data_IF_455317214611
#
_entry.id   IF_455317214611
#
_cell.length_a   1.000
_cell.length_b   1.000
_cell.length_c   1.000
_cell.angle_alpha   90.00
_cell.angle_beta   90.00
_cell.angle_gamma   90.00
#
_symmetry.space_group_name_H-M   'P 1'
#
loop_
_entity.id
_entity.type
_entity.pdbx_description
1 polymer ?
#
# COMPACT_ATOMS: atom_id res chain seq x y z
N UNK A 1 -2.71 39.72 2.85
CA UNK A 1 -2.40 38.56 1.99
C UNK A 1 -3.53 37.17 2.82
N UNK A 2 -5.10 37.04 2.34
CA UNK A 2 -5.53 35.90 3.48
C UNK A 2 -4.64 34.59 3.30
N UNK A 3 -4.50 34.54 4.93
CA UNK A 3 -4.10 32.96 4.59
C UNK A 3 -4.63 32.54 5.27
N UNK A 4 -5.72 31.27 4.52
CA UNK A 4 -6.59 30.09 4.57
C UNK A 4 -5.56 29.51 5.59
N UNK A 5 -6.63 29.11 6.92
CA UNK A 5 -6.64 27.75 7.73
C UNK A 5 -6.69 27.11 7.73
N UNK A 6 -5.22 25.84 7.79
CA UNK A 6 -5.33 24.81 7.73
C UNK A 6 -6.93 24.03 8.41
N UNK A 7 -7.55 22.85 8.09
CA UNK A 7 -8.26 22.06 8.55
C UNK A 7 -8.10 20.65 8.15
N UNK A 8 -7.31 20.06 8.71
CA UNK A 8 -7.31 18.37 8.38
C UNK A 8 -8.50 17.77 8.55
N UNK A 9 -8.21 16.75 7.19
CA UNK A 9 -9.72 16.33 6.94
C UNK A 9 -9.44 14.57 7.38
N UNK A 10 -8.72 14.07 8.43
CA UNK A 10 -8.36 12.73 9.38
C UNK A 10 -8.93 11.63 8.38
N UNK A 11 -8.45 11.40 7.28
CA UNK A 11 -9.07 10.22 6.07
C UNK A 11 -8.17 9.41 6.75
N UNK A 12 -8.84 8.28 6.35
CA UNK A 12 -8.38 6.63 7.19
C UNK A 12 -7.44 6.42 5.58
N UNK A 13 -6.30 5.55 5.66
CA UNK A 13 -5.57 5.31 4.91
C UNK A 13 -4.88 4.03 5.52
N UNK A 14 -3.96 2.52 5.05
CA UNK A 14 -3.26 1.60 5.69
C UNK A 14 -2.28 2.15 5.19
N UNK A 15 -1.22 0.87 5.88
CA UNK A 15 0.25 0.54 4.97
C UNK A 15 0.33 -0.84 5.43
N UNK A 16 1.30 -1.03 4.75
CA UNK A 16 1.48 -2.68 5.07
C UNK A 16 1.13 -4.04 3.36
N UNK A 17 1.23 -4.91 4.70
CA UNK A 17 0.86 -6.10 3.59
C UNK A 17 -0.60 -6.49 4.08
N UNK A 18 -0.93 -7.46 3.12
CA UNK A 18 -2.36 -8.72 3.13
C UNK A 18 -2.81 -9.45 2.90
N UNK A 19 -2.95 -10.52 3.92
CA UNK A 19 -3.04 -12.20 3.76
C UNK A 19 -3.33 -12.39 2.17
N UNK A 20 -4.07 -11.69 1.65
CA UNK A 20 -4.65 -12.45 0.48
C UNK A 20 -3.63 -12.91 -0.74
N UNK A 21 -3.95 -14.03 -1.28
CA UNK A 21 -3.21 -14.15 -2.67
C UNK A 21 -3.55 -13.81 -4.01
N UNK A 22 -5.36 -13.70 -4.06
CA UNK A 22 -5.86 -12.94 -5.13
C UNK A 22 -5.60 -11.84 -4.78
N UNK A 23 -4.61 -10.84 -6.19
CA UNK A 23 -5.13 -9.19 -5.80
C UNK A 23 -6.13 -8.31 -6.09
N UNK A 24 -7.73 -9.42 -7.34
CA UNK A 24 -8.32 -8.85 -7.05
C UNK A 24 -9.23 -8.02 -5.90
N UNK A 25 -9.10 -9.14 -5.40
CA UNK A 25 -9.75 -9.47 -3.51
C UNK A 25 -9.24 -8.38 -2.66
N UNK A 26 -7.92 -8.24 -2.71
CA UNK A 26 -7.19 -7.07 -1.88
C UNK A 26 -7.65 -5.68 -2.15
N UNK A 27 -7.39 -5.97 -3.42
CA UNK A 27 -7.91 -4.52 -4.34
C UNK A 27 -9.10 -4.04 -4.20
N UNK A 28 -10.11 -4.94 -4.30
CA UNK A 28 -11.62 -4.84 -3.94
C UNK A 28 -11.83 -4.25 -2.56
N UNK A 29 -11.33 -4.84 -1.57
CA UNK A 29 -11.32 -4.36 -0.37
C UNK A 29 -10.87 -3.19 0.40
N UNK A 30 -9.90 -3.04 -0.46
CA UNK A 30 -8.99 -1.66 -0.51
C UNK A 30 -9.64 -0.67 -0.83
N UNK A 31 -10.52 -0.58 -1.89
CA UNK A 31 -11.78 0.43 -2.51
C UNK A 31 -12.66 0.93 -1.72
N UNK A 32 -12.56 -0.64 -1.20
CA UNK A 32 -14.21 -0.53 -0.23
C UNK A 32 -14.06 0.07 0.87
N UNK A 33 -13.03 -0.07 1.54
CA UNK A 33 -12.67 -0.04 2.85
C UNK A 33 -12.05 1.81 3.31
N UNK A 34 -10.93 1.62 2.04
CA UNK A 34 -10.21 3.39 2.23
C UNK A 34 -10.83 3.52 0.87
N UNK A 35 -12.14 4.11 0.84
CA UNK A 35 -12.57 5.21 -0.58
C UNK A 35 -11.76 6.50 -0.75
N UNK A 36 -11.81 7.31 0.15
CA UNK A 36 -10.77 8.49 -0.13
C UNK A 36 -9.30 8.73 -0.32
N UNK A 37 -8.16 7.42 0.47
CA UNK A 37 -7.42 7.17 0.15
C UNK A 37 -7.02 5.69 0.29
N UNK A 38 -7.29 5.26 -0.97
CA UNK A 38 -6.91 3.82 -1.09
C UNK A 38 -5.51 2.97 -1.28
N UNK A 39 -5.39 2.05 -0.99
CA UNK A 39 -3.65 1.27 -0.93
C UNK A 39 -3.32 0.75 -1.70
N UNK A 40 -1.98 0.21 -1.92
CA UNK A 40 -1.57 -0.49 -2.99
C UNK A 40 -1.37 -1.47 -1.51
N UNK A 41 -1.97 -2.97 -1.56
CA UNK A 41 -0.98 -3.74 -0.19
C UNK A 41 0.14 -5.06 -1.31
N UNK A 42 0.83 -4.78 -0.20
CA UNK A 42 1.79 -6.20 -0.46
C UNK A 42 1.14 -7.58 -0.22
N UNK A 43 1.74 -8.27 -1.41
CA UNK A 43 0.69 -9.96 -1.15
C UNK A 43 1.43 -10.83 -0.81
N UNK A 44 2.62 -10.89 0.32
CA UNK A 44 3.36 -11.84 -0.02
C UNK A 44 3.14 -13.55 0.43
N UNK A 45 1.69 -13.32 0.55
CA UNK A 45 0.93 -15.18 0.49
C UNK A 45 1.24 -15.22 -0.79
N UNK A 46 1.04 -14.09 -2.01
CA UNK A 46 0.86 -14.58 -3.48
C UNK A 46 1.78 -14.87 -3.89
N UNK A 47 3.63 -14.42 -3.88
CA UNK A 47 4.76 -14.56 -4.33
C UNK A 47 5.64 -13.89 -3.34
N UNK A 48 6.73 -14.54 -3.59
CA UNK A 48 8.51 -13.97 -2.90
C UNK A 48 8.40 -12.47 -3.32
N UNK A 49 8.12 -12.25 -4.68
CA UNK A 49 8.31 -11.09 -5.31
C UNK A 49 7.24 -9.43 -4.55
N UNK A 50 6.22 -10.05 -4.20
CA UNK A 50 5.45 -8.96 -3.18
C UNK A 50 6.11 -8.79 -2.05
N UNK A 51 7.17 -9.52 -1.40
CA UNK A 51 7.92 -8.89 -0.39
C UNK A 51 8.66 -7.62 -0.53
N UNK A 52 8.00 -6.75 0.08
CA UNK A 52 9.11 -5.26 0.14
C UNK A 52 10.42 -5.53 0.18
N UNK A 53 11.38 -5.87 0.54
CA UNK A 53 12.81 -5.89 0.56
C UNK A 53 12.85 -6.35 -1.10
N UNK A 54 12.16 -7.39 -1.84
CA UNK A 54 12.54 -8.06 -3.21
C UNK A 54 12.06 -7.29 -3.84
N UNK A 55 11.12 -6.16 -3.89
CA UNK A 55 11.05 -5.05 -4.73
C UNK A 55 12.16 -3.69 -4.66
N UNK A 56 12.24 -3.47 -3.86
CA UNK A 56 12.91 -2.86 -3.18
C UNK A 56 14.60 -3.07 -3.42
N UNK A 57 14.79 -4.25 -3.72
CA UNK A 57 16.28 -4.74 -3.42
C UNK A 57 16.73 -4.71 -5.01
N UNK A 58 16.13 -4.41 -6.22
CA UNK A 58 16.92 -4.18 -7.28
C UNK A 58 18.15 -3.62 -7.40
N UNK A 59 18.84 -4.02 -8.08
CA UNK A 59 20.08 -3.58 -8.22
C UNK A 59 20.97 -2.86 -7.18
N UNK A 60 20.76 -3.32 -5.43
CA UNK A 60 21.64 -3.05 -4.93
C UNK A 60 22.59 -4.37 -4.89
N UNK A 61 24.18 -3.68 -4.71
CA UNK A 61 25.14 -4.74 -4.39
C UNK A 61 25.33 -5.78 -3.29
N UNK A 62 25.65 -6.70 -3.79
CA UNK A 62 25.32 -7.97 -2.77
C UNK A 62 23.91 -8.68 -2.82
N UNK A 63 23.13 -8.34 -3.24
CA UNK A 63 21.74 -9.33 -3.33
C UNK A 63 21.99 -9.82 -4.23
N UNK A 64 21.91 -11.69 -3.93
CA UNK A 64 22.09 -12.66 -4.62
C UNK A 64 20.32 -13.42 -5.04
#
# INVERSE_FOLDING_TARGET
MNSKSFKPRGLATAIGSMPHADPAEAGALALRYLPDIPVWPQLPNRSFLENMYAQYSEGLPGVV
#
